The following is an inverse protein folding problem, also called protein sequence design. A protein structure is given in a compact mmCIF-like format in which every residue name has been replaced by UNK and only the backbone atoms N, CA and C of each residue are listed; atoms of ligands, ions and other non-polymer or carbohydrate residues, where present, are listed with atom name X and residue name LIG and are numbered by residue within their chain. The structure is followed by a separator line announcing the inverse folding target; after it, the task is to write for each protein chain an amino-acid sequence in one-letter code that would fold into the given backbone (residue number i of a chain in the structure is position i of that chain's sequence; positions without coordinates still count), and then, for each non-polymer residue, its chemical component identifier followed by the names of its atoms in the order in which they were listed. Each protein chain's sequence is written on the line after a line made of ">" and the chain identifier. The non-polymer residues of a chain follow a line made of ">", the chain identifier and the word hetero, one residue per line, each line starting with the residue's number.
data_IF_954506606008
#
_entry.id   IF_954506606008
#
_cell.length_a   1.000
_cell.length_b   1.000
_cell.length_c   1.000
_cell.angle_alpha   90.00
_cell.angle_beta   90.00
_cell.angle_gamma   90.00
#
_symmetry.space_group_name_H-M   'P 1'
#
loop_
_entity.id
_entity.type
_entity.pdbx_description
1 polymer ?
#
# COMPACT_ATOMS: atom_id res chain seq x y z
N UNK A 1 -10.24 -20.30 17.41
CA UNK A 1 -9.63 -22.10 17.08
C UNK A 1 -8.46 -22.43 16.89
N UNK A 2 -7.90 -23.24 17.66
CA UNK A 2 -6.48 -23.36 18.07
C UNK A 2 -6.00 -23.94 17.10
N UNK A 3 -6.28 -24.94 15.91
CA UNK A 3 -6.23 -25.23 15.25
C UNK A 3 -5.71 -24.31 13.78
N UNK A 4 -6.25 -23.64 13.98
CA UNK A 4 -5.88 -22.49 12.64
C UNK A 4 -5.10 -21.70 12.43
N UNK A 5 -4.44 -21.48 13.59
CA UNK A 5 -3.31 -20.64 14.08
C UNK A 5 -2.09 -20.92 13.10
N UNK A 6 -1.00 -20.04 12.68
CA UNK A 6 -0.33 -20.36 11.87
C UNK A 6 0.88 -19.21 12.11
N UNK A 7 1.74 -19.10 11.28
CA UNK A 7 2.78 -18.23 11.35
C UNK A 7 3.46 -18.07 9.96
N UNK A 8 3.36 -16.33 9.75
CA UNK A 8 3.46 -16.34 8.54
C UNK A 8 4.36 -15.06 8.67
N UNK A 9 6.18 -14.92 8.33
CA UNK A 9 6.48 -13.66 7.91
C UNK A 9 6.83 -13.01 9.82
N UNK A 10 7.21 -13.68 9.95
CA UNK A 10 7.10 -13.67 11.87
C UNK A 10 5.63 -13.19 12.50
N UNK A 11 4.55 -13.34 11.92
CA UNK A 11 3.40 -12.56 12.31
C UNK A 11 2.80 -13.92 12.92
N UNK A 12 2.10 -13.89 13.92
CA UNK A 12 1.22 -14.52 14.88
C UNK A 12 -0.21 -13.88 13.74
N UNK A 13 -0.79 -15.94 13.15
CA UNK A 13 -2.18 -15.34 12.22
C UNK A 13 -2.74 -16.49 13.41
N UNK A 14 -4.61 -15.51 13.29
CA UNK A 14 -5.66 -16.71 14.13
C UNK A 14 -5.78 -17.61 12.96
N UNK A 15 -5.54 -17.27 12.07
CA UNK A 15 -5.80 -18.58 10.51
C UNK A 15 -5.24 -18.27 9.21
N UNK A 16 -5.06 -19.14 8.46
CA UNK A 16 -4.31 -18.80 7.05
C UNK A 16 -4.89 -18.04 6.48
N UNK A 17 -5.77 -17.33 6.70
CA UNK A 17 -6.48 -16.80 5.51
C UNK A 17 -6.14 -14.95 5.60
N UNK A 18 -5.66 -14.56 4.87
CA UNK A 18 -5.03 -13.31 3.90
C UNK A 18 -5.64 -12.96 2.66
N UNK A 19 -5.95 -11.81 3.37
CA UNK A 19 -6.48 -10.61 1.60
C UNK A 19 -5.01 -10.24 0.53
N UNK A 20 -5.32 -10.82 -0.13
CA UNK A 20 -4.19 -10.84 -0.84
C UNK A 20 -4.24 -8.75 -1.47
N UNK A 21 -3.10 -8.38 -1.96
CA UNK A 21 -2.65 -6.53 -2.24
C UNK A 21 -3.61 -6.92 -3.90
N UNK A 22 -4.80 -5.93 -3.60
CA UNK A 22 -5.67 -5.66 -4.97
C UNK A 22 -6.48 -4.46 -4.79
N UNK A 23 -7.62 -4.34 -5.20
CA UNK A 23 -8.18 -3.40 -5.00
C UNK A 23 -9.82 -3.87 -4.00
N UNK A 24 -9.54 -4.72 -3.26
CA UNK A 24 -10.32 -5.60 -2.36
C UNK A 24 -9.79 -4.77 -1.02
N UNK A 25 -8.02 -4.15 -0.95
CA UNK A 25 -7.44 -3.60 0.30
C UNK A 25 -7.12 -2.05 0.10
N UNK A 26 -7.80 -1.70 -0.70
CA UNK A 26 -7.18 0.09 -1.35
C UNK A 26 -8.39 1.24 -0.47
N UNK A 27 -8.63 0.34 0.99
CA UNK A 27 -9.32 1.75 1.67
C UNK A 27 -9.53 1.11 3.22
N UNK A 28 -9.74 1.88 4.00
CA UNK A 28 -9.35 1.37 5.44
C UNK A 28 -10.96 1.04 5.85
N UNK A 29 -12.03 1.35 5.37
CA UNK A 29 -13.13 1.03 5.48
C UNK A 29 -13.53 -0.60 4.76
N UNK A 30 -13.20 -1.02 3.48
CA UNK A 30 -12.68 -2.44 2.97
C UNK A 30 -12.14 -3.19 4.03
N UNK A 31 -10.83 -2.84 4.27
CA UNK A 31 -10.11 -3.62 5.19
C UNK A 31 -10.50 -4.31 6.56
N UNK A 32 -11.44 -2.91 7.48
CA UNK A 32 -12.72 -3.22 8.30
C UNK A 32 -13.71 -4.18 8.00
N UNK A 33 -13.80 -4.27 7.14
CA UNK A 33 -15.15 -5.26 6.50
C UNK A 33 -13.97 -6.77 6.67
N UNK A 34 -13.35 -7.09 5.72
CA UNK A 34 -12.72 -7.85 5.87
C UNK A 34 -12.44 -8.86 7.43
N UNK A 35 -11.72 -7.62 7.98
CA UNK A 35 -11.45 -7.92 9.97
C UNK A 35 -12.97 -8.87 10.23
N UNK A 36 -13.95 -8.36 10.27
CA UNK A 36 -15.35 -8.49 10.30
C UNK A 36 -15.50 -9.62 9.85
N UNK A 37 -15.18 -10.10 8.64
CA UNK A 37 -15.65 -10.99 7.98
C UNK A 37 -14.70 -12.22 8.45
N UNK A 38 -13.33 -12.15 9.33
CA UNK A 38 -12.53 -12.96 9.91
C UNK A 38 -11.36 -13.19 9.47
N UNK A 39 -10.96 -12.67 8.27
CA UNK A 39 -9.76 -12.95 7.88
C UNK A 39 -8.75 -12.93 8.94
N UNK A 40 -7.59 -13.01 8.80
CA UNK A 40 -6.06 -12.84 9.79
C UNK A 40 -5.35 -11.83 9.84
N UNK A 41 -5.22 -11.16 8.11
CA UNK A 41 -4.69 -10.00 7.86
C UNK A 41 -4.78 -9.86 6.75
N UNK A 42 -4.56 -8.45 6.34
CA UNK A 42 -4.65 -7.58 5.33
C UNK A 42 -3.63 -6.99 4.36
N UNK A 43 -3.16 -7.60 3.14
CA UNK A 43 -1.80 -6.88 2.18
C UNK A 43 -2.72 -5.64 1.78
N UNK A 44 -2.25 -4.63 2.23
CA UNK A 44 -3.05 -3.25 1.12
C UNK A 44 -2.43 -3.36 -0.31
N UNK A 45 -3.48 -2.88 -0.87
CA UNK A 45 -3.19 -2.86 -2.57
C UNK A 45 -1.82 -1.83 -2.39
N UNK A 46 -1.03 -2.44 -3.67
CA UNK A 46 0.13 -1.89 -4.22
C UNK A 46 0.48 -0.62 -4.69
N UNK A 47 1.82 0.27 -3.96
CA UNK A 47 2.16 1.11 -4.32
C UNK A 47 3.10 0.74 -5.63
N UNK A 48 2.76 1.23 -6.76
CA UNK A 48 3.49 0.78 -7.84
C UNK A 48 3.98 2.17 -8.57
N UNK A 49 6.07 2.40 -8.30
CA UNK A 49 6.27 3.23 -9.18
C UNK A 49 6.05 3.83 -10.34
N UNK A 50 5.48 2.99 -10.95
CA UNK A 50 4.96 2.81 -12.94
C UNK A 50 3.71 3.68 -12.95
N UNK A 51 2.87 3.10 -12.10
CA UNK A 51 1.31 4.10 -12.30
C UNK A 51 1.96 5.78 -11.34
N UNK A 52 2.96 5.65 -11.07
CA UNK A 52 3.22 7.48 -10.36
C UNK A 52 3.80 7.83 -11.76
N UNK A 53 4.68 7.14 -12.43
CA UNK A 53 5.65 7.86 -13.32
C UNK A 53 4.54 8.06 -14.13
N UNK A 54 3.44 7.18 -14.81
CA UNK A 54 2.45 7.46 -15.99
C UNK A 54 1.52 8.59 -15.66
N UNK A 55 1.32 8.56 -14.32
CA UNK A 55 0.17 9.82 -14.00
C UNK A 55 1.11 10.72 -13.92
N UNK A 56 2.34 10.91 -13.81
CA UNK A 56 3.05 12.27 -14.05
C UNK A 56 3.25 12.33 -14.55
N UNK A 57 3.79 11.60 -15.88
CA UNK A 57 3.67 11.50 -17.37
C UNK A 57 2.60 12.59 -18.14
N UNK A 58 1.13 11.90 -17.41
CA UNK A 58 0.11 12.61 -18.46
C UNK A 58 -0.12 14.76 -17.59
N UNK A 59 0.49 14.58 -16.35
CA UNK A 59 0.99 16.00 -15.96
C UNK A 59 2.07 16.92 -16.89
N UNK A 60 2.63 15.90 -17.25
CA UNK A 60 3.80 16.91 -17.80
C UNK A 60 3.72 16.88 -19.46
N UNK A 61 2.51 17.07 -20.37
CA UNK A 61 2.27 16.90 -21.70
C UNK A 61 2.93 19.01 -21.91
N UNK A 62 3.75 18.73 -22.38
CA UNK A 62 4.38 20.08 -22.77
C UNK A 62 5.63 20.91 -21.80
N UNK A 63 5.72 20.44 -20.56
CA UNK A 63 6.72 20.98 -19.54
C UNK A 63 7.64 20.84 -20.00
N UNK A 64 8.94 21.44 -19.52
CA UNK A 64 10.60 21.49 -19.75
C UNK A 64 10.64 19.95 -18.89
N UNK A 65 12.34 19.60 -19.00
CA UNK A 65 12.52 18.54 -18.56
C UNK A 65 12.91 18.79 -17.19
N UNK A 66 13.33 20.14 -16.29
CA UNK A 66 13.40 20.66 -15.12
C UNK A 66 12.00 20.29 -14.21
N UNK A 67 11.05 20.50 -15.59
CA UNK A 67 9.61 20.82 -14.21
C UNK A 67 9.03 19.58 -14.83
N UNK A 68 9.40 18.89 -15.04
CA UNK A 68 8.85 17.48 -15.29
C UNK A 68 9.11 16.66 -14.16
N UNK A 69 11.06 16.74 -13.97
CA UNK A 69 11.53 16.09 -12.57
C UNK A 69 10.74 16.58 -11.48
N UNK A 70 10.63 17.74 -11.16
CA UNK A 70 10.29 18.56 -10.40
C UNK A 70 8.39 18.05 -10.00
N UNK A 71 7.75 17.75 -11.33
CA UNK A 71 6.60 17.16 -10.71
C UNK A 71 6.50 15.74 -11.03
N UNK A 72 7.68 14.98 -10.69
CA UNK A 72 7.39 13.81 -10.67
C UNK A 72 7.74 13.37 -8.92
N UNK A 73 8.69 14.45 -8.62
CA UNK A 73 8.96 13.94 -7.60
C UNK A 73 7.77 14.52 -6.49
N UNK A 74 7.14 15.89 -6.83
CA UNK A 74 5.74 15.61 -5.90
C UNK A 74 4.59 15.00 -6.37
N UNK A 75 4.74 14.34 -7.53
CA UNK A 75 3.68 13.42 -7.53
C UNK A 75 4.15 12.03 -6.58
N UNK A 76 5.39 11.53 -6.73
CA UNK A 76 5.73 10.71 -5.84
C UNK A 76 5.63 10.66 -4.26
N UNK A 77 5.54 11.92 -4.02
CA UNK A 77 5.81 12.55 -2.45
C UNK A 77 4.01 12.45 -2.45
N UNK A 78 3.30 12.78 -3.02
CA UNK A 78 1.90 12.77 -2.88
C UNK A 78 1.04 11.44 -2.65
N UNK A 79 1.96 10.81 -3.55
CA UNK A 79 1.30 9.06 -3.66
C UNK A 79 1.99 8.70 -1.88
N UNK A 80 3.02 8.71 -1.72
CA UNK A 80 3.27 8.44 -0.10
C UNK A 80 2.71 8.29 0.51
N UNK A 81 2.15 9.91 0.80
CA UNK A 81 1.73 10.59 1.90
C UNK A 81 0.16 9.70 1.72
N UNK A 82 -0.68 9.56 0.59
CA UNK A 82 -1.93 8.93 0.61
C UNK A 82 -1.17 7.47 1.11
N UNK A 83 -0.80 6.63 0.85
CA UNK A 83 -0.45 5.41 1.15
C UNK A 83 -0.45 5.16 2.68
N UNK A 84 0.53 6.18 3.25
CA UNK A 84 0.80 6.17 4.50
C UNK A 84 -0.51 6.38 5.64
N UNK A 85 -0.98 7.82 5.09
CA UNK A 85 -2.67 7.36 5.51
C UNK A 85 -3.32 6.26 4.86
N UNK A 86 -3.41 6.21 4.13
CA UNK A 86 -3.88 4.83 4.36
C UNK A 86 -3.87 3.61 5.52
N UNK A 87 -2.20 3.60 5.56
CA UNK A 87 -1.78 2.50 6.67
C UNK A 87 -2.40 2.90 8.08
N UNK A 88 -1.94 4.31 8.34
CA UNK A 88 -3.00 5.17 9.48
C UNK A 88 -4.34 4.77 10.05
N UNK A 89 -4.70 5.04 8.79
CA UNK A 89 -6.56 4.56 8.69
C UNK A 89 -6.59 3.44 9.28
N UNK A 90 -5.98 2.26 8.48
CA UNK A 90 -6.42 0.73 8.25
C UNK A 90 -6.13 0.58 10.08
N UNK A 91 -4.60 1.09 10.16
CA UNK A 91 -3.91 0.24 11.84
C UNK A 91 -5.52 0.92 12.57
N UNK A 92 -6.05 2.54 12.58
CA UNK A 92 -6.80 2.84 13.45
C UNK A 92 -8.06 1.86 13.47
N UNK A 93 -8.55 1.70 12.52
CA UNK A 93 -10.09 0.63 12.67
C UNK A 93 -9.50 -0.94 12.83
N UNK A 94 -8.39 -1.63 12.34
CA UNK A 94 -8.12 -2.83 12.20
C UNK A 94 -7.12 -3.15 13.39
N UNK A 95 -7.18 -4.14 13.88
CA UNK A 95 -6.83 -4.98 15.13
C UNK A 95 -5.56 -6.18 14.63
N UNK A 96 -6.00 -6.77 13.24
CA UNK A 96 -5.45 -7.57 12.69
C UNK A 96 -4.39 -7.08 12.01
N UNK A 97 -2.53 -7.92 11.31
CA UNK A 97 -1.97 -7.29 10.64
C UNK A 97 -1.95 -6.69 9.23
N UNK A 98 -1.54 -5.49 9.21
CA UNK A 98 -1.59 -4.56 8.05
C UNK A 98 -0.27 -4.73 7.42
N UNK A 99 -0.02 -5.15 6.03
CA UNK A 99 0.90 -5.79 5.19
C UNK A 99 0.85 -4.80 4.28
N UNK A 100 2.13 -4.10 4.16
CA UNK A 100 2.24 -2.85 2.88
C UNK A 100 2.56 -3.35 2.03
N UNK A 101 2.75 -2.81 0.92
CA UNK A 101 2.66 -3.45 -0.77
C UNK A 101 3.74 -2.38 -1.47
N UNK A 102 4.94 -2.21 -2.20
CA UNK A 102 5.70 -1.59 -2.90
C UNK A 102 6.27 -2.26 -3.85
N UNK A 103 6.05 -1.61 -5.06
CA UNK A 103 6.59 -2.18 -5.94
C UNK A 103 7.02 -1.19 -6.77
N UNK A 104 8.87 -0.74 -6.77
CA UNK A 104 9.49 -0.28 -7.30
C UNK A 104 11.34 -0.76 -8.43
N UNK A 105 11.02 -0.22 -9.04
CA UNK A 105 12.28 -0.78 -9.78
C UNK A 105 13.56 0.16 -9.90
N UNK A 106 13.58 1.46 -9.18
CA UNK A 106 14.60 2.01 -9.11
C UNK A 106 15.14 2.84 -7.34
N UNK A 107 16.13 1.39 -6.90
CA UNK A 107 16.35 1.24 -5.54
C UNK A 107 16.70 2.75 -4.65
N UNK A 108 17.51 3.59 -5.68
CA UNK A 108 18.00 5.09 -5.08
C UNK A 108 17.35 6.26 -4.57
N UNK A 109 16.01 6.03 -5.15
CA UNK A 109 14.82 6.54 -5.09
C UNK A 109 14.07 6.57 -3.97
N UNK A 110 13.65 5.10 -3.68
CA UNK A 110 12.56 4.90 -2.68
C UNK A 110 13.82 4.26 -1.15
N UNK A 111 14.89 3.99 -0.97
CA UNK A 111 15.45 4.02 -0.20
C UNK A 111 15.38 4.98 1.42
N UNK A 112 14.88 5.99 1.06
CA UNK A 112 14.66 7.44 1.79
C UNK A 112 13.49 7.73 2.08
N UNK A 113 12.39 7.12 1.24
CA UNK A 113 11.02 6.84 2.14
C UNK A 113 10.86 5.68 2.76
#
# INVERSE_FOLDING_TARGET
>A
MKRLETTFAGLKLKNPFIVSSSNLTNSADKNKKWEEAGVSAVVLKSLFEEEIEAEAGWMQDGAHAEEQDYLLFYHRAHRLEEYLKLIKETKAQCTIPVIASINCYRLTEWTDF
#
